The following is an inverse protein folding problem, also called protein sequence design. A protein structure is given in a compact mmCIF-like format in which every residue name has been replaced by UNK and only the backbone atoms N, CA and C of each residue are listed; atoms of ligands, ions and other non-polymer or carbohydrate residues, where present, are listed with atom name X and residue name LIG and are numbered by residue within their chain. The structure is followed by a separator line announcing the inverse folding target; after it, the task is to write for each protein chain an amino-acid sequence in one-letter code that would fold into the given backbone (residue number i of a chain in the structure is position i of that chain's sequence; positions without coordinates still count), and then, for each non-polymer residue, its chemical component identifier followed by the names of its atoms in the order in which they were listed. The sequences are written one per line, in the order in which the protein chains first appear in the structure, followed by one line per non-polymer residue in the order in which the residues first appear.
data_IF_587564260805
#
_entry.id   IF_587564260805
#
_cell.length_a   1.000
_cell.length_b   1.000
_cell.length_c   1.000
_cell.angle_alpha   90.00
_cell.angle_beta   90.00
_cell.angle_gamma   90.00
#
_symmetry.space_group_name_H-M   'P 1'
#
loop_
_entity.id
_entity.type
_entity.pdbx_description
1 polymer ?
#
# COMPACT_ATOMS: atom_id res chain seq x y z
N UNK A 1 -1.83 21.64 -18.68
CA UNK A 1 -2.21 20.37 -17.54
C UNK A 1 -1.01 20.77 -16.23
N UNK A 2 -1.77 20.78 -15.41
CA UNK A 2 -1.08 21.19 -13.85
C UNK A 2 -0.14 20.51 -13.39
N UNK A 3 0.58 20.15 -14.04
CA UNK A 3 1.59 19.40 -12.95
C UNK A 3 2.00 18.92 -11.63
N UNK A 4 0.61 19.26 -11.12
CA UNK A 4 0.31 18.56 -9.60
C UNK A 4 1.05 17.49 -9.17
N UNK A 5 1.91 17.38 -8.10
CA UNK A 5 2.39 15.83 -7.46
C UNK A 5 1.12 15.95 -6.30
N UNK A 6 0.94 14.49 -6.86
CA UNK A 6 0.07 14.00 -5.38
C UNK A 6 0.63 13.47 -4.53
N UNK A 7 0.44 13.96 -3.37
CA UNK A 7 1.31 13.31 -2.25
C UNK A 7 0.51 11.87 -1.50
N UNK A 8 -1.13 12.07 -1.45
CA UNK A 8 -1.61 11.21 -0.57
C UNK A 8 -1.73 9.81 -1.72
N UNK A 9 -2.05 8.60 -1.06
CA UNK A 9 -2.51 7.00 -1.24
C UNK A 9 -3.96 7.40 -1.77
N UNK A 10 -4.71 6.47 -2.60
CA UNK A 10 -5.60 6.36 -2.97
C UNK A 10 -6.19 5.38 -2.19
N UNK A 11 -7.73 5.89 -1.53
CA UNK A 11 -8.47 4.76 -1.11
C UNK A 11 -8.10 3.26 -1.24
N UNK A 12 -7.98 3.03 -2.85
CA UNK A 12 -7.75 1.87 -3.14
C UNK A 12 -6.78 1.25 -2.80
N UNK A 13 -5.95 1.72 -2.35
CA UNK A 13 -4.51 1.22 -1.38
C UNK A 13 -4.99 0.08 -0.20
N UNK A 14 -6.14 0.71 0.56
CA UNK A 14 -6.58 0.21 1.42
C UNK A 14 -7.43 -1.03 1.27
N UNK A 15 -8.15 -1.07 -0.31
CA UNK A 15 -9.45 -1.77 -0.43
C UNK A 15 -8.47 -2.91 -0.78
N UNK A 16 -7.44 -2.50 -1.89
CA UNK A 16 -6.29 -4.12 -2.45
C UNK A 16 -5.80 -4.96 -1.44
N UNK A 17 -5.29 -4.45 -0.18
CA UNK A 17 -5.05 -4.39 0.99
C UNK A 17 -5.38 -5.64 1.68
N UNK A 18 -7.20 -5.40 1.71
CA UNK A 18 -8.07 -5.62 2.27
C UNK A 18 -8.65 -7.01 1.98
N UNK A 19 -8.52 -7.50 0.52
CA UNK A 19 -9.03 -8.08 -0.19
C UNK A 19 -7.64 -9.27 -0.09
N UNK A 20 -6.85 -9.21 0.79
CA UNK A 20 -5.50 -9.91 0.75
C UNK A 20 -4.64 -10.59 -0.55
N UNK A 21 -4.31 -9.24 -1.24
CA UNK A 21 -3.48 -9.26 -2.95
C UNK A 21 -2.78 -8.35 -2.63
N UNK A 22 -1.57 -9.15 -2.99
CA UNK A 22 -0.42 -7.90 -3.42
C UNK A 22 -0.79 -6.62 -3.61
N UNK A 23 -0.31 -5.86 -3.67
CA UNK A 23 -0.03 -4.08 -4.45
C UNK A 23 1.58 -3.75 -4.63
N UNK A 24 1.44 -3.75 -6.02
CA UNK A 24 2.23 -2.30 -6.42
C UNK A 24 2.14 -1.27 -6.71
N UNK A 25 2.59 -0.29 -5.82
CA UNK A 25 2.27 1.32 -6.34
C UNK A 25 3.08 2.61 -6.98
N UNK A 26 2.95 3.38 -7.55
CA UNK A 26 3.96 4.38 -7.51
C UNK A 26 4.16 4.88 -5.95
N UNK A 27 5.28 5.59 -5.41
CA UNK A 27 6.53 6.10 -4.45
C UNK A 27 5.40 7.37 -4.33
N UNK A 28 4.78 7.58 -3.25
CA UNK A 28 3.98 8.69 -3.03
C UNK A 28 4.65 8.95 -1.48
N UNK A 29 4.83 10.31 -1.17
CA UNK A 29 5.19 10.83 -0.45
C UNK A 29 4.29 10.65 0.92
N UNK A 30 3.21 10.56 1.10
CA UNK A 30 2.76 10.51 2.79
C UNK A 30 2.50 8.82 2.07
N UNK A 31 2.92 7.94 1.40
CA UNK A 31 2.33 6.52 1.94
C UNK A 31 3.09 5.82 3.13
N UNK A 32 4.14 5.96 3.28
CA UNK A 32 5.01 5.95 4.60
C UNK A 32 4.18 6.42 6.09
N UNK A 33 3.50 6.88 5.68
CA UNK A 33 2.79 7.27 7.07
C UNK A 33 1.74 6.25 7.60
N UNK A 34 0.92 5.79 6.59
CA UNK A 34 0.16 4.14 5.91
C UNK A 34 0.57 3.02 5.98
N UNK A 35 1.56 2.81 5.54
CA UNK A 35 2.30 1.50 4.81
C UNK A 35 3.87 1.63 4.98
N UNK A 36 4.54 0.20 5.17
CA UNK A 36 6.13 0.37 4.87
C UNK A 36 6.69 -0.46 3.53
N UNK A 37 7.10 0.64 3.07
CA UNK A 37 7.61 -0.36 1.37
C UNK A 37 8.20 -1.29 1.60
N UNK A 38 8.28 -2.21 0.71
CA UNK A 38 9.15 -3.38 1.13
C UNK A 38 8.78 -4.14 2.34
N UNK A 39 7.71 -4.02 3.19
CA UNK A 39 7.44 -4.43 4.02
C UNK A 39 5.39 -5.15 3.92
N UNK A 40 4.94 -4.54 3.92
CA UNK A 40 3.17 -4.58 3.24
C UNK A 40 3.13 -3.57 2.44
N UNK A 41 3.35 -3.00 1.61
CA UNK A 41 3.32 -2.77 0.24
C UNK A 41 4.18 -2.66 -0.08
N UNK A 42 4.44 -2.64 -1.60
CA UNK A 42 5.30 -2.53 -2.65
C UNK A 42 5.64 -1.18 -3.80
N UNK A 43 6.58 -0.38 -3.74
CA UNK A 43 6.75 0.50 -4.43
C UNK A 43 7.01 1.00 -5.86
N UNK A 44 7.22 1.39 -6.24
CA UNK A 44 7.71 2.05 -7.75
C UNK A 44 8.57 3.51 -8.34
N UNK A 45 9.52 3.42 -8.53
CA UNK A 45 9.75 5.18 -9.00
C UNK A 45 10.10 5.32 -10.51
N UNK A 46 9.48 4.32 -11.39
CA UNK A 46 10.11 4.23 -12.94
C UNK A 46 9.51 2.93 -13.23
N UNK A 47 8.77 3.01 -14.58
CA UNK A 47 8.55 1.99 -15.07
C UNK A 47 9.32 0.78 -15.31
N UNK A 48 10.54 1.11 -15.68
CA UNK A 48 11.01 0.00 -15.97
C UNK A 48 11.54 -0.76 -14.33
N UNK A 49 11.47 0.21 -12.94
CA UNK A 49 11.77 -0.43 -11.68
C UNK A 49 9.72 -1.62 -11.56
N UNK A 50 8.72 -0.97 -12.10
CA UNK A 50 7.77 -1.84 -12.11
C UNK A 50 7.53 -3.16 -12.79
N UNK A 51 8.28 -3.18 -14.02
CA UNK A 51 8.36 -4.34 -14.88
C UNK A 51 9.34 -5.49 -14.09
N UNK A 52 10.49 -4.96 -13.68
CA UNK A 52 11.20 -5.62 -12.88
C UNK A 52 10.75 -6.57 -11.78
N UNK A 53 9.65 -6.11 -10.69
CA UNK A 53 9.26 -5.92 -9.72
C UNK A 53 8.36 -6.87 -9.85
N UNK A 54 7.15 -6.86 -11.19
CA UNK A 54 6.18 -7.69 -11.88
C UNK A 54 6.76 -8.78 -11.78
N UNK A 55 7.66 -8.87 -12.61
CA UNK A 55 8.56 -10.53 -12.89
C UNK A 55 8.82 -10.96 -12.05
N UNK A 56 9.62 -10.08 -11.39
CA UNK A 56 10.33 -10.90 -10.25
C UNK A 56 9.10 -11.92 -8.80
N UNK A 57 7.66 -10.86 -8.35
CA UNK A 57 6.77 -11.23 -7.85
C UNK A 57 5.97 -12.38 -8.68
N UNK A 58 5.96 -12.36 -9.89
CA UNK A 58 5.53 -13.54 -10.45
C UNK A 58 6.24 -14.96 -10.48
N UNK A 59 7.56 -14.88 -10.12
CA UNK A 59 8.41 -16.37 -9.89
C UNK A 59 8.65 -16.28 -8.48
N UNK A 60 8.22 -15.75 -7.57
CA UNK A 60 8.41 -15.80 -6.19
C UNK A 60 7.14 -15.58 -5.60
N UNK A 61 6.23 -16.37 -5.51
CA UNK A 61 4.91 -16.98 -4.47
C UNK A 61 5.27 -16.52 -3.19
N UNK A 62 5.97 -17.44 -1.88
CA UNK A 62 6.16 -17.21 -1.44
C UNK A 62 6.03 -15.72 -0.53
N UNK A 63 7.09 -14.77 -1.12
CA UNK A 63 7.54 -13.86 -1.05
C UNK A 63 6.17 -12.65 -1.18
N UNK A 64 5.41 -13.28 -2.61
CA UNK A 64 4.30 -12.07 -2.91
C UNK A 64 3.04 -12.29 -2.07
N UNK A 65 3.18 -13.85 -1.74
CA UNK A 65 1.79 -13.86 -0.45
C UNK A 65 2.28 -12.99 1.02
N UNK A 66 3.62 -13.58 1.00
CA UNK A 66 3.83 -12.53 2.67
C UNK A 66 3.38 -11.08 2.87
N UNK A 67 4.16 -10.42 1.16
CA UNK A 67 3.56 -8.95 1.29
C UNK A 67 2.28 -8.75 1.28
N UNK A 68 1.03 -9.83 0.66
CA UNK A 68 -0.27 -9.70 0.48
C UNK A 68 -1.11 -9.38 2.11
N UNK A 69 -0.05 -11.17 2.75
CA UNK A 69 -0.87 -11.12 4.09
C UNK A 69 -0.05 -10.24 5.08
N UNK A 70 1.04 -9.41 5.29
CA UNK A 70 1.48 -7.76 5.99
C UNK A 70 0.24 -7.15 5.67
N UNK A 71 0.23 -6.37 4.01
CA UNK A 71 -1.10 -5.69 4.07
C UNK A 71 -2.08 -5.59 4.19
N UNK A 72 -2.68 -6.96 4.53
CA UNK A 72 -4.03 -7.13 5.12
C UNK A 72 -4.15 -7.10 6.71
N UNK A 73 -3.00 -7.58 7.12
CA UNK A 73 -3.00 -7.54 8.63
C UNK A 73 -2.76 -5.67 9.13
N UNK A 74 -2.09 -5.31 8.19
CA UNK A 74 -2.01 -3.55 8.42
C UNK A 74 -3.22 -2.83 8.19
N UNK A 75 -3.74 -3.26 7.16
CA UNK A 75 -5.15 -2.81 7.00
C UNK A 75 -6.40 -2.65 7.67
N UNK A 76 -6.83 -3.77 8.23
CA UNK A 76 -7.27 -5.05 9.20
C UNK A 76 -6.89 -4.21 10.46
N UNK A 77 -6.17 -3.87 11.12
CA UNK A 77 -5.40 -3.81 12.52
C UNK A 77 -5.73 -1.75 12.42
N UNK A 78 -5.52 -1.28 11.16
CA UNK A 78 -4.70 0.08 11.62
C UNK A 78 -5.89 0.70 10.81
N UNK A 79 -6.68 0.21 9.47
CA UNK A 79 -6.66 1.48 8.33
C UNK A 79 -9.00 1.17 8.57
N UNK A 80 -9.42 0.39 8.98
CA UNK A 80 -10.81 0.01 9.17
C UNK A 80 -11.15 2.01 9.59
N UNK A 81 -12.59 1.83 8.90
CA UNK A 81 -13.21 2.87 9.25
C UNK A 81 -13.88 3.60 11.18
N UNK A 82 -13.93 1.76 11.48
CA UNK A 82 -13.99 2.21 13.06
C UNK A 82 -12.74 3.00 13.84
N UNK A 83 -11.96 2.35 13.05
CA UNK A 83 -10.37 2.68 13.64
C UNK A 83 -9.92 4.07 13.69
N UNK A 84 -9.96 4.13 12.23
CA UNK A 84 -10.01 5.63 11.57
C UNK A 84 -11.07 6.93 12.39
N UNK A 85 -12.20 6.89 12.46
CA UNK A 85 -13.64 7.27 13.02
C UNK A 85 -13.04 7.69 14.65
N UNK A 86 -12.83 6.63 15.22
CA UNK A 86 -12.13 6.55 16.76
C UNK A 86 -11.04 7.65 16.76
N UNK A 87 -10.12 7.36 16.32
CA UNK A 87 -9.02 8.42 16.17
C UNK A 87 -9.37 9.77 15.70
N UNK A 88 -10.16 10.44 14.84
CA UNK A 88 -10.50 11.36 14.52
C UNK A 88 -11.30 12.23 15.26
N UNK A 89 -12.02 11.03 16.32
CA UNK A 89 -12.67 12.00 17.25
C UNK A 89 -12.23 11.82 18.84
N UNK A 90 -11.09 11.18 18.57
CA UNK A 90 -10.29 10.86 20.17
C UNK A 90 -9.09 12.24 20.22
N UNK A 91 -9.16 12.88 18.96
CA UNK A 91 -8.50 14.28 18.88
C UNK A 91 -9.39 15.56 18.85
N UNK A 92 -10.92 15.16 19.42
CA UNK A 92 -11.74 15.94 19.76
C UNK A 92 -11.82 16.66 21.59
#
# INVERSE_FOLDING_TARGET
THHLEGHSINPRTYEISACGTMQITDARQDLPRYYRPGYDIETFTTAAELQRKIKYYLHHEEERQALAWRGLLTTMNQHTFTRRIAQLLGHV
#
